data_IF_341800302154
#
_entry.id   IF_341800302154
#
_cell.length_a   1.000
_cell.length_b   1.000
_cell.length_c   1.000
_cell.angle_alpha   90.00
_cell.angle_beta   90.00
_cell.angle_gamma   90.00
#
_symmetry.space_group_name_H-M   'P 1'
#
loop_
_entity.id
_entity.type
_entity.pdbx_description
1 polymer ?
#
# COMPACT_ATOMS: atom_id res chain seq x y z
N UNK A 1 11.41 -13.19 9.74
CA UNK A 1 12.71 -13.86 10.36
C UNK A 1 13.54 -14.96 9.50
N UNK A 2 13.14 -15.60 8.19
CA UNK A 2 13.75 -15.68 7.41
C UNK A 2 15.49 -15.31 7.19
N UNK A 3 16.02 -14.23 7.53
CA UNK A 3 17.18 -13.76 7.00
C UNK A 3 17.84 -14.00 8.82
N UNK A 4 17.77 -14.34 9.49
CA UNK A 4 18.82 -15.46 10.89
C UNK A 4 19.16 -16.46 9.79
N UNK A 5 18.28 -16.86 9.04
CA UNK A 5 19.25 -18.38 8.64
C UNK A 5 20.68 -17.74 7.78
N UNK A 6 20.16 -17.15 6.86
CA UNK A 6 21.17 -17.25 5.81
C UNK A 6 22.24 -16.25 6.25
N UNK A 7 21.81 -15.61 7.55
CA UNK A 7 23.13 -14.66 8.39
C UNK A 7 23.81 -15.64 8.92
N UNK A 8 23.24 -16.62 9.49
CA UNK A 8 24.00 -18.05 10.38
C UNK A 8 25.04 -19.01 9.25
N UNK A 9 24.14 -19.00 8.26
CA UNK A 9 25.06 -19.84 7.04
C UNK A 9 25.77 -19.09 6.52
N UNK A 10 26.13 -17.50 6.38
CA UNK A 10 27.33 -16.99 5.35
C UNK A 10 28.40 -16.73 6.64
N UNK A 11 27.73 -16.11 7.78
CA UNK A 11 28.66 -15.70 8.80
C UNK A 11 29.34 -16.81 9.55
N UNK A 12 28.95 -18.13 10.04
CA UNK A 12 29.53 -19.33 11.01
C UNK A 12 29.80 -20.28 10.15
N UNK A 13 28.42 -20.57 8.70
CA UNK A 13 29.06 -21.95 8.66
C UNK A 13 30.19 -22.14 7.62
N UNK A 14 31.08 -23.06 8.11
CA UNK A 14 32.14 -23.52 7.55
C UNK A 14 32.06 -24.40 6.15
N UNK A 15 32.21 -24.18 5.40
CA UNK A 15 32.32 -25.34 4.41
C UNK A 15 32.60 -26.55 4.22
N UNK A 16 33.90 -26.78 5.02
CA UNK A 16 34.29 -28.00 5.54
C UNK A 16 34.18 -28.57 6.55
N UNK A 17 32.98 -28.25 7.10
CA UNK A 17 32.45 -28.89 8.45
C UNK A 17 31.52 -29.92 8.47
N UNK A 18 31.71 -31.24 8.11
CA UNK A 18 30.34 -32.14 8.34
C UNK A 18 29.22 -32.05 8.69
N UNK A 19 28.12 -32.33 8.15
CA UNK A 19 26.92 -32.04 9.46
C UNK A 19 26.73 -32.78 9.94
N UNK A 20 27.22 -34.00 10.10
CA UNK A 20 26.58 -35.18 10.42
C UNK A 20 28.08 -35.69 11.09
N UNK A 21 28.17 -36.48 12.42
CA UNK A 21 28.78 -37.01 12.57
C UNK A 21 29.20 -38.64 12.45
N UNK A 22 29.78 -39.45 12.11
CA UNK A 22 30.04 -40.64 12.04
C UNK A 22 29.07 -41.89 12.41
N UNK A 23 27.87 -41.42 13.50
CA UNK A 23 26.91 -42.28 14.27
C UNK A 23 25.72 -41.41 13.99
N UNK A 24 26.03 -40.50 12.68
CA UNK A 24 24.22 -40.03 12.07
C UNK A 24 23.80 -38.90 13.11
N UNK A 25 24.59 -38.31 14.21
CA UNK A 25 24.42 -36.94 15.16
C UNK A 25 24.67 -36.04 14.60
N UNK A 26 24.00 -35.04 14.54
CA UNK A 26 24.59 -33.48 14.02
C UNK A 26 25.78 -32.71 14.86
N UNK A 27 26.04 -32.42 14.11
CA UNK A 27 27.65 -32.01 14.75
C UNK A 27 27.56 -30.49 15.15
N UNK A 28 27.61 -29.44 16.14
CA UNK A 28 27.74 -28.63 16.80
C UNK A 28 27.34 -27.46 15.65
N UNK A 29 28.06 -27.38 14.59
CA UNK A 29 28.45 -26.23 13.45
C UNK A 29 27.45 -26.21 12.86
N UNK A 30 26.27 -27.83 12.98
CA UNK A 30 25.34 -27.89 11.81
C UNK A 30 24.31 -27.78 12.41
N UNK A 31 23.86 -28.11 13.94
CA UNK A 31 22.70 -27.77 14.28
C UNK A 31 22.93 -26.24 14.83
N UNK A 32 24.19 -25.62 14.98
CA UNK A 32 23.54 -23.85 14.48
C UNK A 32 23.45 -23.19 13.86
N UNK A 33 23.80 -23.46 12.78
CA UNK A 33 23.44 -23.15 11.19
C UNK A 33 21.94 -23.84 10.38
N UNK A 34 22.54 -24.76 9.96
CA UNK A 34 21.08 -25.00 8.99
C UNK A 34 20.54 -26.49 9.10
N UNK A 35 21.45 -27.30 10.15
CA UNK A 35 20.92 -28.64 10.50
C UNK A 35 19.70 -28.74 11.10
N UNK A 36 19.50 -27.63 12.54
CA UNK A 36 17.88 -27.61 12.62
C UNK A 36 17.03 -27.47 12.11
N UNK A 37 17.16 -26.62 11.21
CA UNK A 37 16.09 -26.55 9.81
C UNK A 37 16.01 -27.50 8.88
N UNK A 38 16.42 -28.25 8.48
CA UNK A 38 16.50 -29.13 7.91
C UNK A 38 16.36 -30.54 7.75
N UNK A 39 16.68 -30.35 9.64
CA UNK A 39 16.74 -32.04 10.17
C UNK A 39 15.96 -32.32 11.83
N UNK A 40 15.94 -31.08 12.18
CA UNK A 40 15.59 -30.46 13.64
C UNK A 40 13.95 -30.29 13.71
N UNK A 41 13.44 -30.52 14.75
CA UNK A 41 12.10 -30.32 14.93
C UNK A 41 11.69 -28.47 14.82
N UNK A 42 12.50 -27.93 15.10
CA UNK A 42 12.10 -26.70 15.05
C UNK A 42 11.63 -26.07 13.67
N UNK A 43 10.37 -25.06 13.97
CA UNK A 43 9.58 -24.52 12.44
C UNK A 43 8.25 -23.78 12.81
N UNK A 44 8.50 -22.87 11.56
CA UNK A 44 7.49 -21.92 11.46
C UNK A 44 6.42 -22.52 10.35
N UNK A 45 5.48 -22.93 10.31
CA UNK A 45 4.12 -23.22 9.41
C UNK A 45 3.50 -21.64 8.88
N UNK A 46 3.44 -21.52 7.95
CA UNK A 46 2.33 -20.19 7.25
C UNK A 46 1.78 -20.32 6.24
N UNK A 47 0.36 -20.45 6.52
CA UNK A 47 -0.85 -20.45 6.07
C UNK A 47 -1.24 -19.54 5.42
N UNK A 48 -1.79 -19.09 4.09
CA UNK A 48 -2.26 -17.86 3.82
C UNK A 48 -3.21 -18.06 3.02
N UNK A 49 -4.49 -17.81 3.13
CA UNK A 49 -5.89 -17.92 2.42
C UNK A 49 -6.65 -16.43 2.02
N UNK A 50 -6.59 -16.38 0.67
CA UNK A 50 -6.86 -15.11 0.18
C UNK A 50 -8.31 -15.36 -0.74
N UNK A 51 -9.24 -14.87 -0.62
CA UNK A 51 -11.14 -14.99 -1.49
C UNK A 51 -10.85 -13.00 -1.55
N UNK A 52 -11.25 -13.04 -2.78
CA UNK A 52 -11.59 -12.28 -3.15
C UNK A 52 -12.75 -12.41 -4.52
N UNK A 53 -13.77 -11.76 -4.34
CA UNK A 53 -14.85 -11.62 -5.18
C UNK A 53 -15.36 -10.40 -5.75
N UNK A 54 -15.36 -10.31 -6.70
CA UNK A 54 -16.37 -8.59 -7.37
C UNK A 54 -17.14 -9.26 -8.33
N UNK A 55 -18.07 -8.25 -7.79
CA UNK A 55 -19.36 -8.72 -8.61
C UNK A 55 -19.69 -6.94 -9.06
N UNK A 56 -19.91 -6.92 -10.41
CA UNK A 56 -20.29 -5.58 -10.74
C UNK A 56 -21.47 -5.67 -11.85
N UNK A 57 -22.59 -4.39 -12.10
CA UNK A 57 -23.90 -4.40 -13.44
C UNK A 57 -23.10 -2.84 -14.15
N UNK A 58 -23.96 -3.09 -14.83
CA UNK A 58 -24.28 -1.82 -16.09
C UNK A 58 -25.81 -1.65 -16.12
N UNK A 59 -26.26 -0.81 -16.53
CA UNK A 59 -27.73 -0.59 -16.82
C UNK A 59 -27.43 0.66 -17.98
N UNK A 60 -28.55 0.38 -18.80
CA UNK A 60 -28.51 1.36 -20.11
C UNK A 60 -29.78 2.36 -20.25
N UNK A 61 -29.99 3.39 -20.33
CA UNK A 61 -31.10 3.89 -20.70
C UNK A 61 -30.83 5.17 -21.25
N UNK A 62 -31.90 5.64 -22.41
CA UNK A 62 -32.12 6.74 -22.93
C UNK A 62 -31.13 6.30 -24.53
N UNK A 63 -31.26 5.17 -25.01
CA UNK A 63 -30.38 4.87 -26.19
C UNK A 63 -29.53 4.47 -25.88
N UNK A 64 -28.40 4.56 -24.65
CA UNK A 64 -27.25 4.02 -24.41
C UNK A 64 -27.21 5.52 -23.94
N UNK A 65 -27.25 6.52 -24.02
CA UNK A 65 -27.02 7.57 -23.22
C UNK A 65 -26.40 7.72 -22.09
N UNK A 66 -27.30 7.37 -20.88
CA UNK A 66 -27.06 7.20 -19.76
C UNK A 66 -26.95 5.87 -19.47
N UNK A 67 -25.70 5.57 -18.79
CA UNK A 67 -25.57 4.52 -17.87
C UNK A 67 -25.39 4.42 -16.27
N UNK A 68 -25.55 3.73 -15.95
CA UNK A 68 -25.16 3.46 -14.53
C UNK A 68 -24.51 2.37 -14.64
N UNK A 69 -23.80 2.44 -13.65
CA UNK A 69 -22.60 1.39 -13.34
C UNK A 69 -22.40 1.22 -11.47
N UNK A 70 -22.06 0.31 -11.38
CA UNK A 70 -22.00 -0.66 -9.89
C UNK A 70 -20.95 -1.68 -10.16
N UNK A 71 -20.28 -1.83 -9.04
CA UNK A 71 -19.54 -2.59 -8.45
C UNK A 71 -18.97 -3.28 -7.14
N UNK A 72 -18.95 -3.80 -6.56
CA UNK A 72 -18.89 -4.48 -5.21
C UNK A 72 -17.97 -5.70 -5.13
N UNK A 73 -16.37 -5.26 -4.19
CA UNK A 73 -15.52 -6.52 -3.85
C UNK A 73 -15.75 -6.54 -2.25
N UNK A 74 -15.78 -7.56 -2.12
CA UNK A 74 -15.40 -8.13 -0.54
C UNK A 74 -13.85 -9.04 -0.82
N UNK A 75 -13.30 -9.05 0.13
CA UNK A 75 -11.95 -9.57 0.12
C UNK A 75 -11.57 -9.78 1.13
N UNK A 76 -11.74 -11.37 1.54
CA UNK A 76 -11.14 -12.05 3.16
C UNK A 76 -9.57 -12.32 3.02
N UNK A 77 -8.60 -12.07 3.85
CA UNK A 77 -7.33 -12.76 3.91
C UNK A 77 -6.95 -13.51 5.09
N UNK A 78 -7.09 -14.70 5.55
CA UNK A 78 -6.68 -15.40 6.79
C UNK A 78 -5.03 -16.01 6.47
N UNK A 79 -4.35 -15.45 8.10
CA UNK A 79 -3.01 -16.15 7.80
C UNK A 79 -3.17 -16.62 9.20
N UNK A 80 -2.71 -17.88 9.31
CA UNK A 80 -2.36 -19.17 10.34
C UNK A 80 -0.50 -18.79 10.57
N UNK A 81 -0.45 -18.73 11.74
CA UNK A 81 0.97 -19.05 11.24
C UNK A 81 1.19 -19.67 12.84
N UNK A 82 1.62 -21.14 12.66
CA UNK A 82 2.45 -21.83 13.73
C UNK A 82 3.78 -21.86 13.99
N UNK A 83 4.25 -22.00 15.03
CA UNK A 83 6.20 -21.69 15.19
C UNK A 83 6.28 -22.91 16.71
N UNK A 84 7.26 -23.91 16.15
CA UNK A 84 7.51 -24.70 17.41
C UNK A 84 9.08 -24.74 17.59
N UNK A 85 9.77 -24.66 18.73
CA UNK A 85 10.58 -24.35 19.16
C UNK A 85 11.17 -25.15 20.01
N UNK A 86 12.06 -25.97 20.11
CA UNK A 86 12.82 -26.95 20.84
C UNK A 86 13.85 -27.58 21.14
N UNK A 87 14.99 -27.58 21.80
CA UNK A 87 16.04 -27.90 22.09
C UNK A 87 16.59 -28.44 20.78
N UNK A 88 17.75 -28.13 20.58
CA UNK A 88 18.63 -28.59 19.19
C UNK A 88 19.46 -30.01 19.57
N UNK A 89 19.15 -30.92 19.42
CA UNK A 89 20.19 -31.94 19.90
C UNK A 89 21.61 -32.03 18.98
N UNK A 90 22.78 -31.75 19.60
CA UNK A 90 24.04 -32.51 18.76
C UNK A 90 25.18 -32.78 19.73
N UNK A 91 25.97 -33.67 18.57
CA UNK A 91 27.60 -34.57 19.65
C UNK A 91 28.71 -33.61 19.15
N UNK A 92 29.46 -33.43 19.87
CA UNK A 92 30.57 -33.52 19.65
C UNK A 92 31.65 -34.20 20.19
N UNK A 93 31.00 -35.86 20.96
CA UNK A 93 32.09 -36.79 21.28
C UNK A 93 31.11 -37.97 21.27
N UNK A 94 31.34 -39.11 19.98
CA UNK A 94 30.43 -40.40 20.04
C UNK A 94 29.31 -40.69 20.99
N UNK A 95 28.56 -40.55 21.08
CA UNK A 95 27.37 -41.49 22.53
C UNK A 95 27.25 -40.44 23.32
N UNK A 96 27.22 -38.96 23.25
CA UNK A 96 27.11 -37.92 24.23
C UNK A 96 26.44 -36.98 23.45
N UNK A 97 24.87 -36.92 23.75
CA UNK A 97 24.53 -36.17 22.96
C UNK A 97 23.70 -34.63 23.97
N UNK A 98 24.45 -33.54 23.26
CA UNK A 98 24.37 -32.06 24.04
C UNK A 98 22.82 -31.38 23.38
N UNK A 99 22.44 -30.19 23.71
CA UNK A 99 21.41 -29.64 23.64
C UNK A 99 21.74 -28.11 23.11
N UNK A 100 21.39 -27.25 21.55
CA UNK A 100 21.22 -26.26 21.96
C UNK A 100 19.95 -25.36 22.51
N UNK A 101 19.81 -24.35 22.79
CA UNK A 101 18.34 -23.35 22.38
C UNK A 101 17.61 -23.86 23.77
N UNK A 102 18.35 -24.60 25.11
CA UNK A 102 17.56 -25.13 26.03
C UNK A 102 16.67 -24.15 26.60
N UNK A 103 16.52 -23.11 26.46
CA UNK A 103 15.62 -21.74 27.04
C UNK A 103 14.33 -22.17 25.88
N UNK A 104 14.17 -22.59 25.29
CA UNK A 104 13.26 -22.74 23.75
C UNK A 104 12.50 -23.97 24.12
N UNK A 105 11.58 -24.32 24.84
CA UNK A 105 10.74 -25.70 24.85
C UNK A 105 9.20 -24.93 24.11
N UNK A 106 9.20 -24.31 23.30
CA UNK A 106 7.64 -23.43 23.42
C UNK A 106 7.08 -23.81 22.04
N UNK A 107 5.67 -23.45 21.84
CA UNK A 107 4.34 -23.30 20.76
C UNK A 107 4.02 -22.25 20.34
N UNK A 108 3.74 -21.45 19.40
CA UNK A 108 3.71 -20.23 19.14
C UNK A 108 2.69 -19.89 17.91
N UNK A 109 0.49 -19.80 18.15
CA UNK A 109 -0.27 -19.80 17.03
C UNK A 109 -0.65 -18.31 17.59
N UNK A 110 -0.74 -17.73 16.21
CA UNK A 110 -1.26 -16.35 15.46
C UNK A 110 -2.00 -16.40 14.15
N UNK A 111 -2.92 -16.08 14.50
CA UNK A 111 -4.38 -15.60 13.77
C UNK A 111 -4.49 -14.39 13.37
N UNK A 112 -4.68 -14.06 11.98
CA UNK A 112 -4.52 -12.87 11.78
C UNK A 112 -5.79 -13.18 10.61
N UNK A 113 -7.06 -12.27 10.35
CA UNK A 113 -8.00 -12.32 9.29
C UNK A 113 -8.79 -10.49 9.03
N UNK A 114 -7.90 -10.42 7.67
CA UNK A 114 -8.06 -9.46 7.22
C UNK A 114 -9.33 -8.64 6.19
N UNK A 115 -10.25 -7.95 6.56
CA UNK A 115 -11.47 -7.82 5.34
C UNK A 115 -11.49 -6.62 4.78
N UNK A 116 -12.04 -6.88 3.59
CA UNK A 116 -11.89 -5.27 2.82
C UNK A 116 -13.31 -5.18 2.03
N UNK A 117 -13.72 -4.74 1.85
CA UNK A 117 -14.92 -4.07 1.11
C UNK A 117 -14.99 -2.82 0.48
N UNK A 118 -15.14 -3.13 -0.71
CA UNK A 118 -15.27 -1.32 -1.37
C UNK A 118 -16.88 -1.55 -1.90
N UNK A 119 -17.03 -0.37 -2.56
CA UNK A 119 -18.61 -0.62 -3.46
C UNK A 119 -18.37 0.85 -4.10
N UNK A 120 -18.59 0.66 -5.50
CA UNK A 120 -18.79 1.95 -6.38
C UNK A 120 -19.92 1.61 -6.88
N UNK A 121 -20.70 3.16 -7.31
CA UNK A 121 -21.78 3.49 -7.97
C UNK A 121 -21.92 4.89 -8.60
N UNK A 122 -21.65 4.59 -9.83
CA UNK A 122 -21.72 6.12 -10.26
C UNK A 122 -22.72 6.00 -11.65
N UNK A 123 -23.53 6.99 -12.06
CA UNK A 123 -23.99 7.41 -13.52
C UNK A 123 -23.22 8.24 -14.31
N UNK A 124 -23.38 7.90 -15.59
CA UNK A 124 -22.52 8.61 -16.84
C UNK A 124 -23.39 8.85 -17.50
N UNK A 125 -24.09 10.01 -18.08
CA UNK A 125 -24.26 10.75 -18.66
C UNK A 125 -23.33 10.97 -20.30
N UNK A 126 -24.12 10.74 -21.82
CA UNK A 126 -23.04 11.18 -22.55
C UNK A 126 -24.38 11.53 -23.83
N UNK A 127 -23.90 12.90 -24.62
CA UNK A 127 -24.57 13.39 -25.57
C UNK A 127 -23.75 13.92 -26.44
N UNK A 128 -24.19 13.91 -27.96
CA UNK A 128 -23.71 15.00 -28.93
C UNK A 128 -25.02 15.86 -29.43
N UNK A 129 -24.67 17.37 -29.72
CA UNK A 129 -25.77 17.83 -29.61
C UNK A 129 -24.99 18.81 -31.30
N UNK A 130 -25.96 18.29 -32.24
CA UNK A 130 -25.62 19.31 -33.60
C UNK A 130 -24.53 19.54 -33.95
N UNK A 131 -23.90 17.83 -33.60
CA UNK A 131 -22.97 17.26 -34.31
C UNK A 131 -21.49 18.00 -34.08
N UNK A 132 -21.59 19.16 -32.91
CA UNK A 132 -20.51 20.38 -32.70
C UNK A 132 -19.91 19.99 -30.93
N UNK A 133 -21.17 19.84 -30.45
CA UNK A 133 -20.85 20.25 -29.00
C UNK A 133 -21.15 18.39 -28.30
N UNK A 134 -20.61 18.14 -27.83
CA UNK A 134 -19.90 16.83 -27.06
C UNK A 134 -20.41 17.16 -25.33
N UNK A 135 -20.89 16.54 -24.99
CA UNK A 135 -21.03 16.82 -23.63
C UNK A 135 -21.15 15.33 -22.64
N UNK A 136 -20.30 15.01 -21.54
CA UNK A 136 -20.18 13.87 -20.79
C UNK A 136 -20.23 14.37 -19.36
N UNK A 137 -21.09 13.69 -18.41
CA UNK A 137 -21.15 14.22 -16.99
C UNK A 137 -21.24 12.57 -16.57
N UNK A 138 -20.79 12.73 -15.40
CA UNK A 138 -20.16 11.68 -14.05
C UNK A 138 -20.71 12.39 -12.93
N UNK A 139 -21.40 11.23 -12.11
CA UNK A 139 -21.89 11.64 -10.46
C UNK A 139 -21.25 10.15 -10.25
N UNK A 140 -20.73 10.09 -8.92
CA UNK A 140 -20.56 8.60 -8.23
C UNK A 140 -20.63 8.95 -7.11
N UNK A 141 -20.03 7.59 -6.14
CA UNK A 141 -19.81 7.08 -4.87
C UNK A 141 -19.42 6.19 -5.17
N UNK A 142 -17.88 6.38 -3.96
CA UNK A 142 -17.44 5.24 -3.72
C UNK A 142 -17.50 4.88 -2.05
N UNK A 143 -17.49 3.81 -1.43
CA UNK A 143 -17.31 3.48 -0.30
C UNK A 143 -16.07 2.58 -0.09
N UNK A 144 -15.21 2.64 1.15
CA UNK A 144 -14.41 1.30 0.95
C UNK A 144 -14.19 1.00 2.91
N UNK A 145 -14.16 0.08 3.33
CA UNK A 145 -14.16 -0.35 4.91
C UNK A 145 -12.91 -1.52 4.55
N UNK A 146 -11.98 -1.48 5.74
CA UNK A 146 -10.99 -2.48 6.28
C UNK A 146 -11.25 -2.69 7.40
N UNK A 147 -11.50 -4.08 8.39
CA UNK A 147 -11.24 -4.29 9.40
C UNK A 147 -9.75 -5.71 9.28
N UNK A 148 -9.23 -5.25 9.99
CA UNK A 148 -7.93 -6.68 10.77
C UNK A 148 -8.12 -6.48 11.92
N UNK A 149 -8.13 -8.32 12.45
CA UNK A 149 -8.04 -8.45 13.43
C UNK A 149 -7.06 -9.72 13.54
N UNK A 150 -6.59 -9.66 14.92
CA UNK A 150 -5.64 -10.70 15.22
C UNK A 150 -5.58 -10.93 16.57
N UNK A 151 -5.24 -12.85 16.74
CA UNK A 151 -5.24 -13.08 17.88
C UNK A 151 -3.91 -14.37 17.93
N UNK A 152 -3.34 -14.07 18.91
CA UNK A 152 -2.18 -15.29 19.23
C UNK A 152 -1.67 -15.23 20.62
N UNK A 153 -1.03 -16.85 20.72
CA UNK A 153 -0.92 -17.53 22.32
C UNK A 153 0.28 -18.01 22.06
N UNK A 154 1.25 -18.22 23.02
CA UNK A 154 2.22 -18.95 23.48
C UNK A 154 2.93 -19.53 24.39
N UNK A 155 2.70 -20.60 24.34
CA UNK A 155 3.07 -21.57 25.42
C UNK A 155 4.34 -22.28 25.59
N UNK A 156 4.94 -22.60 26.90
CA UNK A 156 6.21 -22.73 27.08
C UNK A 156 5.63 -24.56 27.20
N UNK A 157 7.12 -25.53 27.58
CA UNK A 157 6.67 -26.30 28.10
C UNK A 157 6.25 -27.78 27.05
N UNK A 158 6.43 -28.24 26.08
CA UNK A 158 5.72 -29.06 25.06
C UNK A 158 6.12 -30.57 25.71
N UNK A 159 4.98 -30.89 25.71
CA UNK A 159 5.10 -32.63 26.10
C UNK A 159 5.89 -33.58 25.69
N UNK A 160 6.00 -33.26 24.19
CA UNK A 160 7.01 -33.81 23.18
C UNK A 160 6.82 -32.66 21.90
N UNK A 161 8.25 -33.17 21.17
CA UNK A 161 9.01 -32.62 19.71
C UNK A 161 7.49 -31.88 19.19
N UNK A 162 6.64 -33.00 18.71
CA UNK A 162 5.91 -33.17 17.61
C UNK A 162 4.65 -32.69 18.23
N UNK A 163 4.61 -31.54 19.26
CA UNK A 163 3.31 -31.25 19.76
C UNK A 163 3.08 -30.06 18.71
N UNK A 164 1.68 -29.92 18.39
CA UNK A 164 1.26 -28.92 17.28
C UNK A 164 0.06 -28.27 17.71
N UNK A 165 -0.28 -28.33 18.96
CA UNK A 165 -1.28 -27.42 19.54
C UNK A 165 -0.92 -26.76 20.87
N UNK A 166 -1.65 -25.67 21.41
CA UNK A 166 -1.10 -24.73 22.53
C UNK A 166 -1.20 -25.55 23.64
N UNK A 167 -2.17 -26.88 23.81
CA UNK A 167 -2.93 -27.52 24.64
C UNK A 167 -1.78 -28.25 25.35
N UNK A 168 -1.07 -28.61 23.91
CA UNK A 168 0.02 -29.95 24.64
C UNK A 168 1.41 -29.22 25.04
N UNK A 169 0.91 -28.25 25.22
CA UNK A 169 2.44 -27.22 26.22
C UNK A 169 1.65 -26.84 27.83
N UNK A 170 2.42 -28.03 28.70
CA UNK A 170 1.89 -27.79 30.08
C UNK A 170 2.42 -26.77 30.76
N UNK A 171 3.53 -25.42 30.45
CA UNK A 171 3.72 -24.73 30.75
C UNK A 171 2.76 -23.35 31.11
N UNK A 172 3.27 -22.49 31.43
CA UNK A 172 2.48 -21.41 31.37
C UNK A 172 2.23 -20.28 30.03
N UNK A 173 1.67 -19.82 29.89
CA UNK A 173 0.85 -18.96 28.99
C UNK A 173 1.65 -17.64 29.10
N UNK A 174 3.21 -17.40 28.15
CA UNK A 174 3.95 -16.32 28.84
C UNK A 174 3.66 -15.38 27.18
N UNK A 175 3.28 -15.40 26.36
CA UNK A 175 2.87 -14.10 25.81
C UNK A 175 1.43 -14.46 25.01
N UNK A 176 0.35 -13.77 25.29
CA UNK A 176 -0.99 -13.15 24.62
C UNK A 176 -0.89 -12.09 23.81
N UNK A 177 -1.13 -12.04 22.66
CA UNK A 177 -1.37 -10.99 21.84
C UNK A 177 -2.43 -10.87 21.25
N UNK A 178 -2.95 -9.22 21.11
CA UNK A 178 -4.20 -9.60 20.11
C UNK A 178 -3.86 -7.98 19.55
N UNK A 179 -5.23 -8.03 18.94
CA UNK A 179 -4.93 -6.46 17.52
C UNK A 179 -6.06 -6.52 17.07
N UNK A 180 -6.70 -5.24 16.75
CA UNK A 180 -7.61 -4.70 16.03
C UNK A 180 -7.94 -3.16 15.37
N UNK A 181 -8.03 -3.49 14.46
CA UNK A 181 -8.26 -1.91 13.41
C UNK A 181 -8.77 -2.39 12.50
N UNK A 182 -10.03 -1.02 12.20
CA UNK A 182 -10.94 -0.60 11.43
C UNK A 182 -10.88 0.92 10.44
N UNK A 183 -10.54 0.69 9.17
CA UNK A 183 -10.90 1.95 8.89
C UNK A 183 -11.76 2.16 8.12
N UNK A 184 -12.40 3.09 7.22
CA UNK A 184 -13.36 3.33 6.58
C UNK A 184 -12.99 4.65 5.74
N UNK A 185 -13.33 4.99 4.08
CA UNK A 185 -13.07 5.79 3.75
C UNK A 185 -14.49 6.14 2.40
N UNK A 186 -14.75 7.25 2.88
CA UNK A 186 -16.41 7.47 1.63
C UNK A 186 -15.91 8.27 0.53
N UNK A 187 -16.58 8.17 -0.31
CA UNK A 187 -16.39 10.05 -1.02
C UNK A 187 -17.69 9.72 -2.10
N UNK A 188 -18.08 11.02 -2.55
CA UNK A 188 -18.75 11.97 -3.70
C UNK A 188 -17.73 12.11 -5.00
N UNK A 189 -17.90 11.88 -5.63
CA UNK A 189 -16.98 12.23 -6.67
C UNK A 189 -18.33 12.42 -8.43
N UNK A 190 -17.66 13.94 -9.28
CA UNK A 190 -17.81 13.79 -9.84
C UNK A 190 -17.12 14.27 -11.22
N UNK A 191 -17.30 14.51 -12.80
CA UNK A 191 -16.49 14.51 -13.83
C UNK A 191 -17.86 15.58 -14.61
N UNK A 192 -17.50 16.10 -15.43
CA UNK A 192 -17.77 17.10 -16.49
C UNK A 192 -17.26 17.14 -17.78
N UNK A 193 -17.39 16.95 -18.87
CA UNK A 193 -16.22 16.96 -20.04
C UNK A 193 -17.05 17.53 -20.91
N UNK A 194 -16.28 18.71 -21.88
CA UNK A 194 -17.11 19.50 -22.82
C UNK A 194 -16.14 19.72 -23.90
N UNK A 195 -16.59 19.27 -24.99
CA UNK A 195 -15.85 19.53 -26.39
C UNK A 195 -16.75 20.12 -27.28
N UNK A 196 -15.81 21.47 -27.67
CA UNK A 196 -16.89 22.24 -28.82
C UNK A 196 -15.80 21.81 -30.19
N UNK A 197 -16.93 21.52 -31.38
CA UNK A 197 -16.20 21.22 -32.50
C UNK A 197 -14.80 21.36 -32.37
N UNK A 198 -14.25 19.86 -31.80
CA UNK A 198 -12.61 18.98 -31.75
C UNK A 198 -12.19 19.77 -31.47
N UNK A 199 -12.38 21.32 -31.14
CA UNK A 199 -11.27 22.58 -31.01
C UNK A 199 -11.18 23.01 -30.10
N UNK A 200 -11.80 23.01 -28.86
CA UNK A 200 -11.87 23.59 -27.60
C UNK A 200 -11.78 22.28 -26.39
N UNK A 201 -11.35 21.83 -25.78
CA UNK A 201 -11.93 20.79 -25.03
C UNK A 201 -11.79 21.26 -23.04
N UNK A 202 -12.94 20.96 -22.46
CA UNK A 202 -13.25 21.57 -21.35
C UNK A 202 -13.34 20.53 -20.25
N UNK A 203 -12.26 20.07 -19.26
CA UNK A 203 -12.85 18.91 -18.23
C UNK A 203 -13.28 19.44 -16.54
N UNK A 204 -13.66 19.60 -16.01
CA UNK A 204 -13.81 19.58 -14.14
C UNK A 204 -14.20 18.68 -13.49
N UNK A 205 -13.12 18.54 -12.39
CA UNK A 205 -14.01 17.39 -12.16
C UNK A 205 -13.64 17.48 -10.28
N UNK A 206 -14.28 16.69 -9.79
CA UNK A 206 -13.71 16.98 -8.13
C UNK A 206 -13.91 15.55 -7.52
N UNK A 207 -13.29 15.45 -6.07
CA UNK A 207 -14.11 14.44 -4.99
C UNK A 207 -14.14 15.25 -3.72
N UNK A 208 -14.87 14.35 -3.10
CA UNK A 208 -15.18 15.43 -1.59
C UNK A 208 -15.10 13.95 -0.87
N UNK A 209 -13.75 13.57 -0.43
CA UNK A 209 -13.69 12.07 0.61
C UNK A 209 -13.26 12.31 1.55
N UNK A 210 -14.08 11.85 2.64
CA UNK A 210 -14.25 11.39 4.34
C UNK A 210 -13.11 10.11 4.63
N UNK A 211 -12.44 10.19 6.17
CA UNK A 211 -11.59 9.07 6.31
C UNK A 211 -11.64 9.41 7.33
N UNK A 212 -12.21 7.82 8.23
CA UNK A 212 -12.23 7.77 9.45
C UNK A 212 -10.83 7.89 9.99
N UNK A 213 -9.52 7.81 9.39
CA UNK A 213 -8.48 7.86 10.27
C UNK A 213 -7.95 9.56 10.30
N UNK A 214 -8.86 10.59 10.23
CA UNK A 214 -8.58 11.93 10.58
C UNK A 214 -9.88 12.23 11.88
N UNK A 215 -9.54 13.31 12.62
CA UNK A 215 -10.47 13.61 13.62
C UNK A 215 -12.00 14.08 12.86
N UNK A 216 -12.93 14.55 13.75
CA UNK A 216 -14.47 14.82 12.93
C UNK A 216 -14.48 15.56 12.28
N UNK A 217 -13.93 17.16 12.93
CA UNK A 217 -13.63 18.16 12.43
C UNK A 217 -12.92 18.40 10.78
N UNK A 218 -11.92 17.23 10.89
CA UNK A 218 -10.83 17.51 9.52
C UNK A 218 -10.63 16.30 8.87
N UNK A 219 -12.13 15.56 9.13
CA UNK A 219 -12.27 14.30 8.19
C UNK A 219 -12.66 14.20 6.95
N UNK A 220 -13.06 15.62 6.22
CA UNK A 220 -13.90 15.43 5.19
C UNK A 220 -12.91 16.72 4.50
N UNK A 221 -12.24 16.12 3.01
CA UNK A 221 -11.60 17.17 2.10
C UNK A 221 -12.28 16.87 0.82
N UNK A 222 -12.29 18.39 0.04
CA UNK A 222 -12.49 18.13 -1.39
C UNK A 222 -11.80 18.89 -2.29
N UNK A 223 -11.07 17.66 -2.89
CA UNK A 223 -9.85 17.82 -4.39
C UNK A 223 -10.73 18.02 -5.44
N UNK A 224 -10.47 19.30 -5.75
CA UNK A 224 -10.55 19.54 -7.34
C UNK A 224 -10.25 19.52 -8.35
N UNK A 225 -10.28 19.61 -9.60
CA UNK A 225 -9.38 19.66 -10.66
C UNK A 225 -10.04 20.18 -11.79
N UNK A 226 -9.19 20.76 -13.01
CA UNK A 226 -10.17 21.40 -14.06
C UNK A 226 -9.18 21.70 -14.55
N UNK A 227 -9.50 21.24 -16.34
CA UNK A 227 -8.18 21.28 -17.43
C UNK A 227 -8.73 21.61 -18.64
N UNK A 228 -8.58 22.32 -19.67
CA UNK A 228 -8.64 23.11 -20.40
C UNK A 228 -7.74 22.55 -22.32
N UNK A 229 -8.03 22.36 -23.03
CA UNK A 229 -7.38 22.39 -24.29
C UNK A 229 -7.62 22.99 -25.74
N UNK A 230 -6.72 22.95 -26.03
CA UNK A 230 -7.00 24.06 -27.56
C UNK A 230 -6.33 23.72 -28.76
N UNK A 231 -7.04 22.57 -29.56
CA UNK A 231 -6.32 22.64 -30.99
C UNK A 231 -6.43 23.55 -31.67
N UNK A 232 -5.44 23.93 -32.10
CA UNK A 232 -4.85 24.81 -32.54
C UNK A 232 -5.26 24.29 -34.60
N UNK A 233 -4.59 23.49 -34.63
CA UNK A 233 -4.52 22.87 -35.80
C UNK A 233 -6.05 22.64 -36.39
N UNK A 234 -7.08 22.71 -35.87
CA UNK A 234 -8.37 22.54 -36.06
C UNK A 234 -9.50 23.76 -36.42
N UNK A 235 -8.40 24.62 -36.15
CA UNK A 235 -8.90 26.26 -36.73
C UNK A 235 -8.73 26.91 -37.99
N UNK A 236 -10.46 27.65 -38.25
CA UNK A 236 -10.56 28.14 -39.39
C UNK A 236 -9.19 28.80 -40.13
N UNK A 237 -8.35 29.41 -39.01
CA UNK A 237 -7.39 30.07 -39.82
C UNK A 237 -6.13 29.35 -39.94
N UNK A 238 -5.89 27.98 -39.85
CA UNK A 238 -4.71 27.44 -39.76
C UNK A 238 -4.86 26.57 -40.97
N UNK A 239 -3.83 27.01 -41.38
CA UNK A 239 -3.35 26.92 -43.09
C UNK A 239 -2.16 26.38 -43.59
N UNK A 240 -1.65 25.76 -42.47
CA UNK A 240 -0.35 24.43 -42.66
C UNK A 240 -1.32 23.47 -42.80
N UNK A 241 -0.49 22.68 -44.06
CA UNK A 241 -0.67 21.22 -44.35
C UNK A 241 -0.70 20.27 -43.07
N UNK A 242 -2.47 19.53 -43.15
CA UNK A 242 -1.97 18.26 -42.28
C UNK A 242 -0.84 17.70 -42.55
N UNK A 243 -0.29 17.21 -44.05
CA UNK A 243 0.79 16.75 -44.10
C UNK A 243 1.93 17.10 -43.21
N UNK A 244 2.23 18.07 -42.97
CA UNK A 244 3.09 18.89 -42.17
C UNK A 244 3.29 19.06 -40.74
N UNK A 245 2.18 19.42 -40.40
CA UNK A 245 1.28 19.79 -39.02
C UNK A 245 0.24 19.12 -38.92
N UNK A 246 0.17 17.70 -38.13
CA UNK A 246 -1.09 16.55 -38.30
C UNK A 246 -2.13 17.02 -36.76
N UNK A 247 -1.15 17.79 -36.25
CA UNK A 247 -2.18 17.67 -34.89
C UNK A 247 -1.48 18.80 -33.98
N UNK A 248 -1.66 19.88 -33.41
CA UNK A 248 -0.34 20.75 -32.46
C UNK A 248 -1.80 21.33 -31.48
N UNK A 249 -1.66 20.85 -30.38
CA UNK A 249 -2.88 20.83 -28.77
C UNK A 249 -2.02 21.96 -27.73
N UNK A 250 -2.17 22.56 -27.43
CA UNK A 250 -2.08 23.33 -25.59
C UNK A 250 -3.07 23.36 -25.11
N UNK A 251 -2.26 22.43 -23.77
CA UNK A 251 -3.16 21.93 -22.78
C UNK A 251 -2.63 22.99 -21.32
N UNK A 252 -3.61 23.05 -20.28
CA UNK A 252 -2.95 23.91 -19.36
C UNK A 252 -4.10 22.71 -18.26
N UNK A 253 -3.83 22.42 -16.76
CA UNK A 253 -4.22 21.72 -16.06
C UNK A 253 -3.84 22.34 -14.65
N UNK A 254 -5.14 22.28 -13.57
CA UNK A 254 -4.69 22.11 -12.19
C UNK A 254 -5.88 21.70 -11.78
N UNK A 255 -4.99 20.60 -10.73
CA UNK A 255 -5.19 19.53 -10.30
C UNK A 255 -4.82 19.25 -8.61
N UNK A 256 -5.82 19.16 -7.21
CA UNK A 256 -5.51 18.88 -6.04
C UNK A 256 -6.00 17.35 -6.02
N UNK A 257 -4.85 17.05 -5.22
CA UNK A 257 -5.07 15.08 -4.90
C UNK A 257 -4.85 15.04 -3.20
N UNK A 258 -5.43 14.64 -2.60
CA UNK A 258 -5.62 14.47 -1.57
C UNK A 258 -4.98 12.93 -0.59
N UNK A 259 -4.07 12.91 0.15
CA UNK A 259 -2.92 11.91 0.25
C UNK A 259 -4.07 11.90 2.25
N UNK A 260 -4.26 10.32 2.62
CA UNK A 260 -5.00 10.33 3.64
C UNK A 260 -3.99 8.93 4.48
N UNK A 261 -2.71 8.46 3.88
CA UNK A 261 -2.32 7.08 4.66
C UNK A 261 -1.59 7.54 5.47
N UNK A 262 -2.50 7.73 6.65
CA UNK A 262 -1.75 7.72 8.04
C UNK A 262 -2.72 6.43 9.02
N UNK A 263 -2.07 6.51 9.88
CA UNK A 263 -1.95 5.20 10.76
C UNK A 263 -3.57 4.94 11.17
N UNK A 264 -4.27 4.32 11.78
CA UNK A 264 -5.37 4.45 12.39
C UNK A 264 -4.90 4.86 13.58
N UNK A 265 -6.10 5.59 14.20
CA UNK A 265 -6.17 5.89 15.36
C UNK A 265 -4.91 6.92 16.02
N UNK A 266 -4.11 7.52 15.01
CA UNK A 266 -3.31 8.49 15.36
C UNK A 266 -3.60 9.63 15.95
N UNK A 267 -4.94 9.91 15.54
CA UNK A 267 -5.18 11.38 16.64
C UNK A 267 -5.79 10.87 18.05
N UNK A 268 -6.32 9.78 18.22
CA UNK A 268 -6.60 9.31 19.75
C UNK A 268 -5.74 9.19 20.80
N UNK A 269 -5.71 9.66 22.05
CA UNK A 269 -4.63 9.03 23.37
C UNK A 269 -5.02 8.08 23.63
N UNK A 270 -3.82 7.06 23.73
CA UNK A 270 -3.56 5.92 23.78
C UNK A 270 -2.43 5.78 25.13
N UNK A 271 -3.09 5.13 26.13
CA UNK A 271 -2.71 4.71 27.54
C UNK A 271 -1.86 2.95 26.99
N UNK A 272 -0.59 2.92 27.06
CA UNK A 272 -0.05 1.98 26.86
C UNK A 272 0.27 1.04 27.99
N UNK A 273 -0.54 -0.14 28.44
CA UNK A 273 -0.36 -0.80 29.70
C UNK A 273 1.26 -1.44 29.40
N UNK A 274 2.02 -1.71 30.23
CA UNK A 274 3.31 -2.13 31.00
C UNK A 274 3.65 -2.97 32.24
N UNK A 275 4.27 -3.86 32.23
CA UNK A 275 4.62 -4.47 33.20
C UNK A 275 6.00 -4.24 33.47
N UNK A 276 6.10 -3.97 34.88
CA UNK A 276 7.58 -4.03 35.44
C UNK A 276 8.32 -5.30 35.56
N UNK A 277 9.05 -5.32 35.15
CA UNK A 277 10.22 -5.90 35.33
C UNK A 277 11.07 -6.49 36.45
N UNK A 278 9.85 -5.94 37.50
CA UNK A 278 10.84 -6.08 39.07
C UNK A 278 9.40 -6.93 39.30
N UNK A 279 9.72 -7.73 40.29
CA UNK A 279 8.78 -8.79 41.02
C UNK A 279 8.17 -7.86 42.48
N UNK A 280 6.81 -7.47 42.73
CA UNK A 280 5.96 -7.31 44.35
C UNK A 280 5.51 -8.44 44.11
N UNK A 281 6.04 -8.89 46.01
CA UNK A 281 4.96 -10.11 45.92
C UNK A 281 4.49 -11.33 45.19
N UNK A 282 5.98 -11.37 44.38
CA UNK A 282 5.69 -12.49 43.10
C UNK A 282 4.83 -12.27 42.13
N UNK A 283 4.22 -11.36 41.95
CA UNK A 283 3.95 -10.49 40.28
C UNK A 283 4.75 -9.38 40.03
N UNK A 284 4.76 -9.61 38.57
CA UNK A 284 4.99 -7.88 37.60
C UNK A 284 3.82 -7.43 38.12
N UNK A 285 4.06 -6.27 38.36
CA UNK A 285 3.13 -5.39 38.44
C UNK A 285 3.05 -4.19 37.00
N UNK A 286 1.43 -3.98 36.76
CA UNK A 286 1.56 -3.62 35.47
C UNK A 286 0.99 -1.98 36.30
N UNK A 287 1.68 -1.07 34.79
CA UNK A 287 1.67 0.66 34.78
C UNK A 287 1.78 1.35 33.59
N UNK A 288 1.12 2.08 33.60
CA UNK A 288 0.57 3.05 32.38
C UNK A 288 2.18 4.11 32.02
N UNK A 289 2.54 4.61 30.85
CA UNK A 289 3.35 5.31 30.91
C UNK A 289 2.42 6.79 30.46
N UNK A 290 2.86 7.55 30.64
CA UNK A 290 2.10 9.04 30.03
C UNK A 290 1.86 8.89 28.63
N UNK A 291 0.59 9.24 28.06
CA UNK A 291 -0.05 9.14 26.72
C UNK A 291 1.05 9.99 25.37
N UNK A 292 1.41 9.41 24.34
CA UNK A 292 2.25 10.19 23.43
C UNK A 292 1.79 11.43 23.40
N UNK A 293 2.43 12.54 23.07
CA UNK A 293 1.76 13.95 22.59
C UNK A 293 0.90 14.01 21.44
N UNK A 294 -0.33 14.17 21.18
CA UNK A 294 -0.96 14.55 20.14
C UNK A 294 -0.96 15.16 19.42
N UNK A 295 -0.46 15.51 17.79
CA UNK A 295 -0.61 16.96 17.08
C UNK A 295 -1.83 17.74 17.39
N UNK A 296 -1.58 18.84 17.02
CA UNK A 296 -3.02 20.17 17.27
C UNK A 296 -3.55 20.02 16.24
N UNK A 297 -3.08 19.45 15.26
CA UNK A 297 -4.27 19.22 13.76
C UNK A 297 -3.54 18.22 13.14
N UNK A 298 -4.72 17.28 12.73
CA UNK A 298 -4.29 16.13 11.25
C UNK A 298 -5.48 15.89 10.35
N UNK A 299 -4.92 16.44 8.76
CA UNK A 299 -5.56 16.57 8.08
C UNK A 299 -5.06 15.89 6.80
N UNK A 300 -5.71 15.86 5.80
CA UNK A 300 -5.09 15.70 4.63
C UNK A 300 -3.99 16.01 3.99
N UNK A 301 -2.54 15.39 3.36
CA UNK A 301 -1.91 16.14 3.10
C UNK A 301 -2.41 16.32 1.18
N UNK A 302 -2.05 16.99 0.97
CA UNK A 302 -2.77 17.54 -0.25
C UNK A 302 -1.84 17.75 -0.92
N UNK A 303 -1.49 18.00 -2.49
CA UNK A 303 -0.67 17.84 -3.77
C UNK A 303 -1.62 18.54 -4.73
N UNK A 304 -1.37 19.63 -4.89
CA UNK A 304 -1.35 20.49 -5.82
C UNK A 304 -0.88 20.81 -7.08
N UNK A 305 -1.14 20.16 -8.50
CA UNK A 305 -0.40 20.60 -9.67
C UNK A 305 -1.25 21.55 -10.49
N UNK A 306 0.02 22.50 -10.68
CA UNK A 306 -0.40 23.15 -12.14
C UNK A 306 0.44 22.42 -12.93
N UNK A 307 -0.29 22.49 -14.91
CA UNK A 307 0.28 21.86 -15.82
C UNK A 307 0.48 22.48 -17.07
N UNK A 308 1.16 23.18 -17.73
CA UNK A 308 1.07 23.48 -19.09
C UNK A 308 1.82 22.53 -19.88
N UNK A 309 1.26 22.24 -20.71
CA UNK A 309 1.70 20.96 -21.68
C UNK A 309 1.48 22.02 -23.48
N UNK A 310 2.27 20.51 -24.25
CA UNK A 310 1.98 21.38 -26.09
C UNK A 310 2.25 19.80 -26.14
N UNK A 311 0.99 19.29 -27.09
CA UNK A 311 1.39 17.94 -27.99
C UNK A 311 1.44 18.63 -29.60
N UNK A 312 2.46 18.23 -30.25
CA UNK A 312 2.72 18.68 -31.80
C UNK A 312 2.70 17.40 -32.28
N UNK A 313 2.36 17.01 -33.41
CA UNK A 313 1.91 15.90 -33.91
C UNK A 313 2.30 16.12 -35.95
N UNK A 314 4.08 15.67 -36.17
CA UNK A 314 4.17 16.32 -37.74
C UNK A 314 4.43 15.06 -38.48
N UNK A 315 4.33 15.23 -39.87
CA UNK A 315 5.02 14.70 -40.78
C UNK A 315 3.92 13.11 -41.13
N UNK A 316 3.25 13.18 -40.89
CA UNK A 316 1.57 12.12 -40.72
C UNK A 316 1.85 11.41 -40.02
N UNK A 317 1.50 12.18 -38.29
CA UNK A 317 1.97 11.58 -37.24
C UNK A 317 3.25 10.90 -36.83
N UNK A 318 4.28 10.81 -38.00
CA UNK A 318 5.32 10.61 -37.77
C UNK A 318 5.80 10.48 -36.47
N UNK A 319 6.43 11.95 -36.46
CA UNK A 319 7.27 12.73 -35.45
C UNK A 319 5.64 12.96 -34.44
N UNK A 320 6.48 12.97 -33.02
CA UNK A 320 5.48 13.46 -32.37
C UNK A 320 6.07 13.67 -31.21
N UNK A 321 5.97 15.11 -30.76
CA UNK A 321 6.54 16.08 -29.59
C UNK A 321 5.77 16.45 -28.60
N UNK A 322 5.69 15.76 -27.20
CA UNK A 322 5.35 16.22 -26.22
C UNK A 322 5.84 17.01 -25.50
N UNK A 323 5.92 18.40 -24.65
CA UNK A 323 6.32 19.00 -23.91
C UNK A 323 5.54 19.56 -22.55
N UNK A 324 6.08 19.04 -21.66
CA UNK A 324 4.86 19.74 -20.39
C UNK A 324 6.00 20.63 -18.95
N UNK A 325 5.37 21.66 -18.55
CA UNK A 325 6.04 22.32 -17.66
C UNK A 325 5.11 22.52 -16.67
N UNK A 326 5.31 21.70 -15.16
CA UNK A 326 4.70 21.51 -14.39
C UNK A 326 5.34 22.28 -12.96
N UNK A 327 4.29 22.38 -11.96
CA UNK A 327 4.75 22.88 -10.45
C UNK A 327 4.19 22.14 -9.90
N UNK A 328 4.44 21.89 -8.62
CA UNK A 328 3.46 20.74 -7.67
C UNK A 328 4.13 21.30 -6.33
N UNK A 329 2.95 21.48 -5.91
CA UNK A 329 2.82 22.04 -4.65
C UNK A 329 2.11 20.80 -3.53
N UNK A 330 3.37 20.38 -2.97
CA UNK A 330 2.79 19.45 -1.40
C UNK A 330 2.55 20.06 -0.43
N UNK A 331 1.07 20.12 0.11
CA UNK A 331 1.42 20.94 1.51
C UNK A 331 0.46 20.22 2.69
N UNK A 332 1.02 20.26 3.99
CA UNK A 332 0.54 19.23 4.89
C UNK A 332 0.66 17.89 4.97
N UNK A 333 2.37 17.92 4.74
CA UNK A 333 3.14 16.75 4.36
C UNK A 333 3.04 15.70 6.16
N UNK A 334 2.49 14.36 6.11
CA UNK A 334 2.31 13.77 7.81
C UNK A 334 4.00 13.49 7.97
N UNK A 335 4.52 14.11 8.48
CA UNK A 335 6.18 13.71 9.16
C UNK A 335 6.45 14.16 10.41
N UNK A 336 7.89 13.35 11.18
CA UNK A 336 8.23 14.10 12.86
C UNK A 336 7.74 15.48 12.77
N UNK A 337 7.39 16.09 14.04
CA UNK A 337 7.84 17.40 14.52
C UNK A 337 9.08 17.71 14.98
N UNK A 338 9.47 18.77 15.13
CA UNK A 338 10.30 19.19 15.51
C UNK A 338 10.74 18.41 16.93
N UNK A 339 11.74 18.88 16.97
CA UNK A 339 12.64 17.78 18.59
C UNK A 339 12.33 18.48 19.62
N UNK A 340 11.17 18.29 20.45
CA UNK A 340 10.91 18.42 22.27
C UNK A 340 12.24 18.50 22.96
N UNK A 341 12.82 19.51 23.80
CA UNK A 341 13.67 19.13 24.88
C UNK A 341 13.47 18.23 25.55
N UNK A 342 14.43 17.64 25.85
CA UNK A 342 14.14 16.35 27.04
C UNK A 342 13.94 16.45 28.09
N UNK A 343 13.93 17.84 28.89
CA UNK A 343 13.21 18.11 29.86
C UNK A 343 11.51 17.75 29.78
N UNK A 344 11.30 17.76 28.26
CA UNK A 344 9.77 17.54 28.09
C UNK A 344 8.83 16.21 28.43
N UNK A 345 10.03 15.14 28.14
CA UNK A 345 9.98 13.76 28.63
C UNK A 345 9.25 12.53 27.57
N UNK A 346 8.59 13.00 26.64
CA UNK A 346 7.96 12.65 25.53
C UNK A 346 8.45 12.80 24.13
N UNK A 347 7.92 11.94 23.02
CA UNK A 347 8.79 12.23 21.99
C UNK A 347 8.06 13.04 21.24
N UNK A 348 8.61 13.60 20.64
CA UNK A 348 7.78 14.92 19.41
C UNK A 348 6.68 14.00 18.87
N UNK A 349 5.34 14.14 18.76
CA UNK A 349 4.46 14.18 17.96
C UNK A 349 4.24 13.98 16.17
N UNK A 350 4.09 13.27 15.11
CA UNK A 350 3.48 13.02 13.86
C UNK A 350 2.72 13.68 13.99
N UNK A 351 2.81 14.65 12.71
CA UNK A 351 1.45 15.26 12.19
C UNK A 351 2.12 16.26 10.79
N UNK A 352 1.09 16.99 10.47
CA UNK A 352 1.07 17.83 9.20
C UNK A 352 2.42 19.53 9.52
N UNK A 353 3.60 18.81 9.02
CA UNK A 353 4.18 19.83 9.97
C UNK A 353 5.42 20.26 8.46
N UNK A 354 5.14 19.60 7.18
CA UNK A 354 6.09 20.12 6.36
C UNK A 354 5.55 20.06 4.80
N UNK A 355 5.84 21.19 4.08
CA UNK A 355 5.23 21.16 2.72
C UNK A 355 6.53 20.91 1.86
N UNK A 356 6.44 20.96 0.32
CA UNK A 356 7.18 20.51 -0.71
C UNK A 356 6.89 21.54 -2.08
N UNK A 357 7.87 21.88 -2.83
CA UNK A 357 7.35 22.05 -3.75
C UNK A 357 8.45 21.82 -4.71
N UNK A 358 8.15 21.51 -5.57
CA UNK A 358 8.60 20.89 -7.04
C UNK A 358 8.17 21.13 -8.30
N UNK A 359 9.45 21.64 -8.78
CA UNK A 359 8.90 22.04 -10.91
C UNK A 359 9.68 21.06 -11.27
N UNK A 360 9.25 21.06 -12.52
CA UNK A 360 9.73 20.28 -13.67
C UNK A 360 9.27 20.52 -15.29
N UNK A 361 10.58 20.27 -15.97
CA UNK A 361 10.01 20.07 -17.69
C UNK A 361 10.28 19.14 -18.29
N UNK A 362 9.22 17.82 -18.45
CA UNK A 362 9.38 16.71 -19.60
C UNK A 362 9.63 17.29 -20.86
N UNK A 363 10.29 16.39 -22.08
CA UNK A 363 9.97 16.64 -23.65
C UNK A 363 10.16 15.07 -23.82
N UNK A 364 9.09 14.52 -24.21
CA UNK A 364 9.26 13.09 -25.04
C UNK A 364 9.11 13.55 -26.58
N UNK A 365 10.06 12.94 -27.30
CA UNK A 365 9.75 13.16 -28.92
C UNK A 365 10.25 11.39 -29.23
N UNK A 366 8.89 11.13 -30.04
CA UNK A 366 8.95 9.74 -30.48
C UNK A 366 8.44 9.97 -32.08
N UNK A 367 9.69 9.34 -32.65
CA UNK A 367 9.58 9.02 -34.09
C UNK A 367 8.96 7.66 -34.30
N UNK A 368 7.94 7.37 -35.39
CA UNK A 368 7.38 6.42 -35.94
C UNK A 368 7.54 6.12 -37.58
N UNK A 369 7.81 5.26 -37.95
CA UNK A 369 7.84 4.68 -39.47
C UNK A 369 8.14 3.84 -39.79
N UNK A 370 7.69 2.91 -40.95
CA UNK A 370 6.93 1.74 -41.61
C UNK A 370 8.12 1.75 -42.97
N UNK A 371 8.69 0.70 -43.10
CA UNK A 371 9.52 0.89 -44.27
C UNK A 371 9.36 -0.95 -44.84
N UNK A 372 9.07 -1.05 -45.80
CA UNK A 372 9.40 -2.80 -46.64
C UNK A 372 10.00 -3.19 -47.04
N UNK A 373 10.48 -4.36 -45.50
CA UNK A 373 11.95 -5.24 -45.48
C UNK A 373 10.99 -6.92 -46.69
N UNK A 374 11.71 -7.02 -47.66
CA UNK A 374 11.43 -8.71 -48.05
C UNK A 374 10.11 -9.07 -48.03
N UNK A 375 9.24 -7.74 -48.82
CA UNK A 375 7.95 -7.25 -48.95
C UNK A 375 6.95 -7.60 -47.79
N UNK A 376 7.97 -7.33 -46.51
CA UNK A 376 6.71 -7.11 -45.32
C UNK A 376 7.09 -5.92 -44.51
N UNK A 377 5.84 -5.35 -43.72
CA UNK A 377 6.17 -3.97 -43.68
C UNK A 377 6.67 -4.31 -42.28
N UNK A 378 7.80 -3.70 -41.93
CA UNK A 378 8.46 -3.45 -41.06
C UNK A 378 8.61 -1.89 -40.22
N UNK A 379 7.73 -2.14 -38.74
CA UNK A 379 7.60 -0.84 -38.11
C UNK A 379 8.56 -0.43 -36.94
N UNK A 380 8.93 0.60 -36.69
CA UNK A 380 9.71 1.07 -35.69
C UNK A 380 9.43 2.55 -34.64
N UNK A 381 9.83 2.57 -33.68
CA UNK A 381 9.53 3.82 -33.00
C UNK A 381 10.68 4.08 -32.20
#
# INVERSE_FOLDING_TARGET
EGGGIWRNIVAEGHPMAPMFNPDGTLTHSAAYTVGDYLYGKNGMDYDRNNLRTTSGFESKFLNNSLRIKGDFTYAITNDDETRIRVPVPYSRIPGVINYLGTAYNDIREIRRNSQYLTSNIFAEYEQYFQDKHYFKALLGYNYELSTYKRIGGQRNGLIYEDAEDLNLALGEAFALTGGYEQWNIMGGFFRLNYIYDDRYLLEVNGRYDGSSKFPADQRFALFPSASAGWRISNEPFWNISKDIVSDFKLRASYGSLGNGSIGSYVFQEQLALNTTNRILEGMTQPYTRNPAVLPDGLTWETTTTQNFGLDLMLLNYKLIVTADYYIRNTKNMFTQGRELPAVFGAASPRGNYADLETSGFELTVTYKDQFMLASKPFNYS
#
